data_IF_053365562775
#
_entry.id   IF_053365562775
#
_cell.length_a   1.000
_cell.length_b   1.000
_cell.length_c   1.000
_cell.angle_alpha   90.00
_cell.angle_beta   90.00
_cell.angle_gamma   90.00
#
_symmetry.space_group_name_H-M   'P 1'
#
loop_
_entity.id
_entity.type
_entity.pdbx_description
1 polymer ?
#
# COMPACT_ATOMS: atom_id res chain seq x y z
N UNK A 1 12.33 -11.60 6.92
CA UNK A 1 11.00 -10.94 6.46
C UNK A 1 10.03 -12.91 7.12
N UNK A 2 9.63 -11.98 7.60
CA UNK A 2 8.20 -13.21 8.86
C UNK A 2 7.43 -13.50 7.77
N UNK A 3 7.65 -14.80 7.61
CA UNK A 3 6.81 -15.58 6.55
C UNK A 3 5.25 -15.38 7.22
N UNK A 4 5.24 -15.05 7.99
CA UNK A 4 3.51 -15.50 9.19
C UNK A 4 2.26 -14.92 7.86
N UNK A 5 2.84 -13.84 7.46
CA UNK A 5 1.41 -13.51 6.69
C UNK A 5 0.78 -14.08 5.19
N UNK A 6 1.78 -14.98 4.76
CA UNK A 6 1.42 -15.80 3.86
C UNK A 6 0.03 -16.65 3.63
N UNK A 7 0.24 -17.24 5.19
CA UNK A 7 -0.92 -18.28 5.31
C UNK A 7 -1.77 -17.75 6.26
N UNK A 8 -1.72 -16.60 6.91
CA UNK A 8 -2.72 -16.05 7.91
C UNK A 8 -3.89 -15.46 7.56
N UNK A 9 -3.50 -14.02 6.68
CA UNK A 9 -3.96 -12.58 6.25
C UNK A 9 -3.84 -12.63 5.04
N UNK A 10 -3.98 -13.49 3.93
CA UNK A 10 -4.20 -13.79 2.74
C UNK A 10 -2.91 -13.40 1.59
N UNK A 11 -3.11 -13.05 0.74
CA UNK A 11 -1.80 -12.51 -0.68
C UNK A 11 -1.52 -10.99 -0.13
N UNK A 12 -2.34 -10.38 1.04
CA UNK A 12 -1.46 -8.66 1.51
C UNK A 12 -0.54 -9.05 3.14
N UNK A 13 0.62 -8.52 2.78
CA UNK A 13 1.11 -8.17 4.28
C UNK A 13 1.71 -6.86 4.32
N UNK A 14 1.62 -6.30 5.57
CA UNK A 14 2.27 -5.08 5.51
C UNK A 14 3.49 -4.37 7.01
N UNK A 15 4.20 -3.72 6.36
CA UNK A 15 5.33 -2.94 7.28
C UNK A 15 5.80 -2.03 7.53
N UNK A 16 6.40 -1.17 8.50
CA UNK A 16 6.69 0.01 8.68
C UNK A 16 8.27 0.01 7.91
N UNK A 17 8.35 1.04 6.92
CA UNK A 17 9.35 0.63 6.48
C UNK A 17 10.35 2.56 6.57
N UNK A 18 10.20 3.08 7.12
CA UNK A 18 10.90 4.51 7.85
C UNK A 18 9.23 5.33 8.22
N UNK A 19 9.91 6.15 9.40
CA UNK A 19 8.72 7.30 9.46
C UNK A 19 7.88 7.85 8.64
N UNK A 20 6.71 8.06 8.45
CA UNK A 20 5.71 8.01 7.56
C UNK A 20 5.62 7.73 5.89
N UNK A 21 6.12 7.02 5.81
CA UNK A 21 6.34 5.68 5.20
C UNK A 21 6.13 3.88 5.37
N UNK A 22 4.63 3.63 5.10
CA UNK A 22 4.49 2.07 5.33
C UNK A 22 4.30 1.33 3.77
N UNK A 23 4.60 0.37 3.75
CA UNK A 23 4.50 -0.91 2.80
C UNK A 23 3.12 -1.68 3.01
N UNK A 24 2.72 -1.80 1.77
CA UNK A 24 1.53 -2.91 1.55
C UNK A 24 2.19 -3.46 0.70
N UNK A 25 2.20 -5.02 0.43
CA UNK A 25 2.50 -6.12 -0.50
C UNK A 25 1.26 -6.16 -0.83
N UNK A 26 1.16 -6.65 -2.07
CA UNK A 26 -0.19 -7.50 -2.50
C UNK A 26 0.50 -9.03 -2.91
N UNK A 27 0.31 -9.77 -3.82
CA UNK A 27 0.96 -10.74 -4.24
C UNK A 27 2.09 -10.98 -4.37
N UNK A 28 3.08 -9.94 -5.02
CA UNK A 28 4.28 -9.78 -5.00
C UNK A 28 4.31 -8.20 -5.75
N UNK A 29 3.56 -7.85 -5.71
CA UNK A 29 3.72 -5.66 -5.71
C UNK A 29 3.58 -5.24 -4.42
N UNK A 30 4.62 -4.09 -4.38
CA UNK A 30 4.68 -3.40 -3.11
C UNK A 30 3.89 -1.94 -3.42
N UNK A 31 2.67 -1.51 -2.79
CA UNK A 31 2.61 -0.13 -3.04
C UNK A 31 2.99 0.57 -1.48
N UNK A 32 3.58 1.40 -1.84
CA UNK A 32 4.21 2.39 -0.42
C UNK A 32 3.65 3.95 -0.61
N UNK A 33 3.23 3.87 1.10
CA UNK A 33 1.50 5.17 1.34
C UNK A 33 2.86 6.05 2.00
N UNK A 34 2.83 7.22 1.70
CA UNK A 34 4.23 8.18 2.14
C UNK A 34 3.04 9.56 2.39
N UNK A 35 3.04 9.95 3.61
CA UNK A 35 2.30 10.66 4.44
C UNK A 35 2.50 10.09 5.87
N UNK A 36 2.54 11.88 6.74
CA UNK A 36 1.81 11.86 7.60
C UNK A 36 0.63 11.76 8.17
N UNK A 37 -0.03 11.40 9.53
CA UNK A 37 -1.21 11.00 9.54
C UNK A 37 -1.63 12.46 9.72
N UNK A 38 -3.01 12.93 9.06
CA UNK A 38 -3.82 13.94 9.17
C UNK A 38 -2.82 15.07 7.82
N UNK A 39 -1.94 14.37 7.36
CA UNK A 39 -1.10 15.36 6.52
C UNK A 39 -1.82 15.49 4.94
N UNK A 40 -1.68 15.56 4.13
CA UNK A 40 -1.57 15.36 2.84
C UNK A 40 -0.51 14.19 2.26
N UNK A 41 -0.81 13.13 1.48
CA UNK A 41 0.01 11.95 1.16
C UNK A 41 -0.10 11.44 -0.16
N UNK A 42 0.61 10.59 -0.68
CA UNK A 42 0.59 9.98 -1.80
C UNK A 42 1.16 8.63 -1.62
N UNK A 43 0.47 7.68 -2.84
CA UNK A 43 0.84 6.39 -3.06
C UNK A 43 1.45 5.95 -4.19
N UNK A 44 2.85 4.83 -4.11
CA UNK A 44 3.99 4.86 -4.81
C UNK A 44 3.16 3.24 -5.59
N UNK A 45 3.21 3.04 -6.78
CA UNK A 45 2.76 1.82 -7.15
C UNK A 45 1.43 1.80 -7.23
N UNK A 46 0.05 0.32 -7.60
CA UNK A 46 -1.25 0.28 -7.08
C UNK A 46 -1.24 -1.21 -7.49
N UNK A 47 -0.65 -1.76 -7.30
CA UNK A 47 -0.33 -3.64 -7.34
C UNK A 47 -1.26 -4.03 -8.29
N UNK A 48 -1.68 -5.58 -7.97
CA UNK A 48 -2.92 -5.88 -9.11
C UNK A 48 -3.84 -5.54 -8.84
N UNK A 49 -4.86 -5.86 -9.83
CA UNK A 49 -6.23 -5.11 -10.03
C UNK A 49 -6.95 -5.79 -9.04
N UNK A 50 -7.07 -7.48 -9.07
CA UNK A 50 -7.67 -8.07 -7.83
C UNK A 50 -7.43 -7.59 -6.64
N UNK A 51 -6.65 -6.69 -5.76
CA UNK A 51 -6.26 -6.29 -4.70
C UNK A 51 -6.74 -4.75 -4.11
N UNK A 52 -7.62 -4.24 -5.40
CA UNK A 52 -7.70 -3.05 -5.48
C UNK A 52 -8.77 -2.26 -3.95
N UNK A 53 -9.68 -3.20 -3.83
CA UNK A 53 -10.45 -2.78 -2.51
C UNK A 53 -9.71 -3.16 -1.44
N UNK A 54 -8.59 -3.83 -0.90
CA UNK A 54 -7.44 -3.60 -0.28
C UNK A 54 -6.67 -2.99 -0.06
N UNK A 55 -6.43 -2.12 -1.29
CA UNK A 55 -5.63 -0.86 -1.46
C UNK A 55 -6.07 -0.09 -0.50
N UNK A 56 -7.41 -0.17 -0.90
CA UNK A 56 -8.35 1.09 -0.90
C UNK A 56 -9.02 1.27 1.08
N UNK A 57 -9.08 -0.19 1.31
CA UNK A 57 -9.49 0.04 2.69
C UNK A 57 -8.16 0.08 3.43
N UNK A 58 -6.81 -0.37 3.06
CA UNK A 58 -5.69 0.00 4.04
C UNK A 58 -5.16 1.62 3.75
N UNK A 59 -5.67 2.18 2.77
CA UNK A 59 -5.71 3.91 2.84
C UNK A 59 -6.67 4.35 3.30
N UNK A 60 -8.06 3.85 3.58
CA UNK A 60 -9.05 4.33 4.50
C UNK A 60 -8.75 4.36 6.37
N UNK A 61 -8.38 3.28 6.60
CA UNK A 61 -7.75 3.37 7.65
C UNK A 61 -6.18 3.97 8.41
N UNK A 62 -5.61 4.59 7.14
CA UNK A 62 -4.23 5.51 7.35
C UNK A 62 -4.36 6.64 7.61
N UNK A 63 -5.23 7.42 6.60
CA UNK A 63 -5.74 8.75 5.80
C UNK A 63 -7.38 9.18 6.05
N UNK A 64 -7.28 9.96 6.70
CA UNK A 64 -8.83 10.96 6.23
C UNK A 64 -8.89 11.20 4.56
N UNK A 65 -7.75 11.51 4.22
CA UNK A 65 -8.48 12.40 3.05
C UNK A 65 -7.85 11.35 1.63
N UNK A 66 -8.11 11.62 0.58
CA UNK A 66 -8.10 10.95 -0.52
C UNK A 66 -6.32 11.32 -0.89
N UNK A 67 -5.59 10.42 -1.37
CA UNK A 67 -4.14 11.05 -2.01
C UNK A 67 -3.92 12.04 -2.91
N UNK A 68 -3.10 13.00 -2.76
CA UNK A 68 -2.61 14.01 -3.63
C UNK A 68 -2.41 13.54 -5.01
N UNK A 69 -1.74 12.48 -4.84
CA UNK A 69 -0.83 11.93 -6.44
C UNK A 69 -1.25 10.06 -6.10
N UNK A 70 -1.06 9.35 -7.70
CA UNK A 70 -0.72 8.60 -7.25
C UNK A 70 -0.05 8.03 -8.33
N UNK A 71 1.55 8.02 -7.79
CA UNK A 71 2.65 7.86 -8.81
C UNK A 71 2.96 6.29 -9.11
N UNK A 72 3.20 5.77 -10.46
CA UNK A 72 3.63 4.69 -11.46
C UNK A 72 5.00 4.60 -11.58
N UNK A 73 5.79 3.61 -11.33
CA UNK A 73 6.72 3.30 -11.49
C UNK A 73 7.25 3.55 -12.93
N UNK A 74 6.41 2.47 -13.38
CA UNK A 74 6.20 1.82 -15.02
C UNK A 74 5.05 1.68 -15.18
N UNK A 75 4.42 0.83 -16.65
CA UNK A 75 3.26 0.76 -17.03
C UNK A 75 2.80 -0.37 -17.74
N UNK A 76 3.34 -1.74 -16.49
CA UNK A 76 2.64 -3.14 -16.63
C UNK A 76 1.22 -3.02 -16.11
N UNK A 77 1.27 -4.30 -16.24
CA UNK A 77 -0.34 -4.55 -15.55
C UNK A 77 -0.27 -5.09 -14.05
N UNK A 78 0.85 -4.82 -13.34
CA UNK A 78 1.12 -5.20 -11.92
C UNK A 78 1.63 -3.81 -10.99
#
# INVERSE_FOLDING_TARGET
>A
MRLDGILSEGYTDTWDVAPGVIGLRTMFVNCAFIGQPNSDWIIVDTGLSSYTNRIIEFAKEKYEKPPVAIILTHGHFD
#
